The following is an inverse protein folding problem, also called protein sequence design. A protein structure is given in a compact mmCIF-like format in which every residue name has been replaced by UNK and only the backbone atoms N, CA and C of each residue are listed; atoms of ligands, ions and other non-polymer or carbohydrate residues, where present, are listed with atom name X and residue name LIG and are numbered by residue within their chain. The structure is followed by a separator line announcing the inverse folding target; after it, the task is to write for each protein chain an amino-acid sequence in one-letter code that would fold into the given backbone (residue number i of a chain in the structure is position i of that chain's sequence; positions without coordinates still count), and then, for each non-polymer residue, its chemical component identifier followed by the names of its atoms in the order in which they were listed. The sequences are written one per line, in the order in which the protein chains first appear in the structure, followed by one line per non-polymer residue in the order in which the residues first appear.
data_IF_242958266958
#
_entry.id   IF_242958266958
#
_cell.length_a   1.000
_cell.length_b   1.000
_cell.length_c   1.000
_cell.angle_alpha   90.00
_cell.angle_beta   90.00
_cell.angle_gamma   90.00
#
_symmetry.space_group_name_H-M   'P 1'
#
loop_
_entity.id
_entity.type
_entity.pdbx_description
1 polymer ?
#
# COMPACT_ATOMS: atom_id res chain seq x y z
N UNK A 1 -0.11 13.29 17.81
CA UNK A 1 -0.12 12.11 16.82
C UNK A 1 -1.30 13.08 15.83
N UNK A 2 -0.61 13.00 14.31
CA UNK A 2 -1.32 13.18 13.34
C UNK A 2 -1.18 12.02 12.00
N UNK A 3 -1.87 12.11 11.23
CA UNK A 3 -2.09 10.99 10.40
C UNK A 3 -1.34 11.93 8.83
N UNK A 4 -0.16 11.03 8.55
CA UNK A 4 0.21 11.97 7.09
C UNK A 4 -0.02 10.32 5.71
N UNK A 5 0.54 11.10 4.84
CA UNK A 5 0.63 10.34 3.41
C UNK A 5 1.93 9.57 3.53
N UNK A 6 1.79 8.11 3.31
CA UNK A 6 2.70 7.81 2.98
C UNK A 6 3.19 6.94 1.56
N UNK A 7 4.03 7.57 0.51
CA UNK A 7 4.12 7.13 -0.73
C UNK A 7 2.67 7.18 -1.20
N UNK A 8 3.14 7.21 -2.95
CA UNK A 8 2.61 7.81 -3.96
C UNK A 8 1.22 6.66 -4.87
N UNK A 9 1.01 5.43 -4.27
CA UNK A 9 0.32 4.19 -4.44
C UNK A 9 -0.84 4.52 -3.16
N UNK A 10 -2.18 4.53 -3.97
CA UNK A 10 -3.21 5.14 -2.86
C UNK A 10 -3.04 5.01 -1.67
N UNK A 11 -2.73 6.33 -1.07
CA UNK A 11 -2.85 6.83 -0.07
C UNK A 11 -2.99 6.18 1.17
N UNK A 12 -1.94 5.23 1.72
CA UNK A 12 -2.11 4.90 2.72
C UNK A 12 -1.23 5.42 3.85
N UNK A 13 -1.95 6.10 4.91
CA UNK A 13 -2.10 7.25 6.08
C UNK A 13 -1.75 6.77 7.21
N UNK A 14 -0.01 6.68 7.70
CA UNK A 14 -0.24 5.96 9.10
C UNK A 14 0.04 6.96 10.13
N UNK A 15 0.07 6.55 11.25
CA UNK A 15 -0.65 7.58 12.53
C UNK A 15 0.91 7.55 12.55
N UNK A 16 1.77 8.81 12.89
CA UNK A 16 3.19 8.95 13.62
C UNK A 16 3.18 9.57 14.74
N UNK A 17 3.88 9.14 15.88
CA UNK A 17 4.47 10.29 16.68
C UNK A 17 5.87 11.27 16.33
N UNK A 18 5.30 11.90 16.59
CA UNK A 18 6.48 12.93 15.90
C UNK A 18 7.27 13.98 17.02
N UNK A 19 8.50 14.24 17.83
CA UNK A 19 8.77 14.52 18.99
C UNK A 19 9.37 16.13 18.25
N UNK A 20 8.82 17.88 18.94
CA UNK A 20 9.52 18.54 18.57
C UNK A 20 11.09 18.88 19.27
N UNK A 21 12.02 19.32 18.65
CA UNK A 21 13.49 19.29 18.81
C UNK A 21 13.56 21.21 18.61
N UNK A 22 13.66 21.85 19.38
CA UNK A 22 13.92 23.54 19.43
C UNK A 22 12.66 23.72 17.97
N UNK A 23 13.45 24.27 16.66
CA UNK A 23 12.31 24.74 15.70
C UNK A 23 11.70 23.61 14.88
N UNK A 24 12.57 22.08 14.76
CA UNK A 24 12.34 21.28 13.75
C UNK A 24 11.40 19.80 14.59
N UNK A 25 10.33 19.47 13.67
CA UNK A 25 9.75 18.10 13.99
C UNK A 25 10.90 17.12 13.33
N UNK A 26 10.60 16.08 14.30
CA UNK A 26 11.53 15.10 13.94
C UNK A 26 10.45 13.65 14.41
N UNK A 27 10.65 12.96 13.77
CA UNK A 27 9.77 11.16 13.58
C UNK A 27 10.37 10.56 14.38
N UNK A 28 9.06 10.18 15.40
CA UNK A 28 9.41 9.41 16.68
C UNK A 28 9.69 7.42 16.50
N UNK A 29 8.19 7.81 16.18
CA UNK A 29 7.62 6.01 15.65
C UNK A 29 6.42 6.01 14.77
N UNK A 30 6.24 4.98 14.49
CA UNK A 30 5.03 4.85 13.67
C UNK A 30 4.10 3.79 14.35
N UNK A 31 3.10 4.11 14.01
CA UNK A 31 1.87 3.37 15.70
C UNK A 31 1.15 2.04 14.60
N UNK A 32 1.66 0.65 15.44
CA UNK A 32 1.22 -0.14 14.65
C UNK A 32 -0.54 -0.21 14.31
N UNK A 33 -1.24 -1.07 13.58
CA UNK A 33 -2.37 -1.10 13.30
C UNK A 33 -2.98 0.55 12.95
N UNK A 34 -2.48 1.23 12.68
CA UNK A 34 -3.14 2.64 12.46
C UNK A 34 -2.98 3.37 10.77
N UNK A 35 -3.25 2.03 10.22
CA UNK A 35 -2.96 2.43 8.84
C UNK A 35 -5.01 2.90 8.40
N UNK A 36 -4.58 4.06 7.95
CA UNK A 36 -6.04 4.28 7.24
C UNK A 36 -5.34 4.59 5.86
N UNK A 37 -6.40 4.15 4.55
CA UNK A 37 -6.33 4.52 3.61
C UNK A 37 -7.24 6.27 3.57
N UNK A 38 -6.42 6.78 2.87
CA UNK A 38 -6.76 8.17 3.45
C UNK A 38 -5.93 8.91 2.09
N UNK A 39 -7.17 9.84 1.62
CA UNK A 39 -6.71 10.61 0.68
C UNK A 39 -5.49 12.07 1.10
N UNK A 40 -4.83 12.97 0.31
CA UNK A 40 -3.62 13.45 -0.05
C UNK A 40 -4.38 15.17 0.43
N UNK A 41 -5.85 15.27 0.21
CA UNK A 41 -6.88 15.93 1.21
C UNK A 41 -7.84 15.85 1.57
N UNK A 42 -7.51 15.79 3.31
CA UNK A 42 -9.08 15.64 3.93
C UNK A 42 -10.24 15.72 3.70
N UNK A 43 -11.05 14.68 2.80
CA UNK A 43 -12.48 14.92 2.79
C UNK A 43 -13.18 14.66 3.35
N UNK A 44 -13.81 15.14 4.07
CA UNK A 44 -14.68 15.01 5.15
C UNK A 44 -16.66 14.50 5.00
N UNK A 45 -16.68 15.36 4.20
CA UNK A 45 -17.90 15.11 3.62
C UNK A 45 -17.90 13.49 2.87
N UNK A 46 -17.02 13.08 2.37
CA UNK A 46 -16.94 11.41 1.79
C UNK A 46 -16.61 10.23 2.12
N UNK A 47 -16.98 9.49 3.07
CA UNK A 47 -16.96 8.34 3.65
C UNK A 47 -16.04 7.04 2.94
N UNK A 48 -14.86 7.23 2.42
CA UNK A 48 -13.92 6.18 1.40
C UNK A 48 -12.42 6.68 0.77
N UNK A 49 -11.84 5.86 0.97
CA UNK A 49 -10.68 5.82 0.29
C UNK A 49 -10.56 5.52 -1.40
N UNK A 50 -12.08 4.53 -1.57
CA UNK A 50 -12.31 4.49 -2.91
C UNK A 50 -12.09 5.46 -4.01
N UNK A 51 -12.13 6.70 -3.50
CA UNK A 51 -12.34 7.95 -4.12
C UNK A 51 -11.18 8.65 -4.73
N UNK A 52 -10.00 7.86 -4.15
CA UNK A 52 -9.24 8.37 -5.06
C UNK A 52 -8.27 7.54 -5.65
N UNK A 53 -9.26 6.16 -5.29
CA UNK A 53 -8.43 4.95 -6.17
C UNK A 53 -8.08 5.10 -8.11
N UNK A 54 -7.25 4.96 -8.22
CA UNK A 54 -7.10 4.99 -9.99
C UNK A 54 -7.87 4.44 -10.60
N UNK A 55 -8.36 3.36 -9.98
CA UNK A 55 -9.55 2.70 -10.72
C UNK A 55 -10.45 2.11 -9.91
N UNK A 56 -11.67 1.82 -9.76
CA UNK A 56 -12.86 1.78 -8.81
C UNK A 56 -14.24 1.02 -9.55
N UNK A 57 -14.73 0.06 -9.14
CA UNK A 57 -16.13 -0.40 -9.67
C UNK A 57 -16.99 -0.34 -8.56
N UNK A 58 -18.39 0.48 -8.74
CA UNK A 58 -19.33 0.87 -7.84
C UNK A 58 -20.49 -0.07 -7.76
N UNK A 59 -20.99 -0.68 -6.80
CA UNK A 59 -22.50 -1.24 -6.60
C UNK A 59 -23.34 -0.04 -5.56
N UNK A 60 -23.78 0.45 -6.26
CA UNK A 60 -24.66 1.58 -5.79
C UNK A 60 -23.60 2.89 -5.06
N UNK A 61 -23.60 3.08 -4.04
CA UNK A 61 -22.74 4.17 -3.36
C UNK A 61 -21.71 3.44 -2.71
N UNK A 62 -21.01 2.30 -3.00
CA UNK A 62 -20.18 1.65 -2.44
C UNK A 62 -19.35 0.80 -3.63
N UNK A 63 -17.74 1.13 -3.07
CA UNK A 63 -17.15 0.18 -3.85
C UNK A 63 -16.76 -1.42 -3.56
N UNK A 64 -16.86 -2.15 -4.53
CA UNK A 64 -16.88 -3.52 -4.80
C UNK A 64 -15.51 -3.85 -4.37
N UNK A 65 -14.95 -3.38 -5.38
CA UNK A 65 -13.24 -3.23 -6.19
C UNK A 65 -12.65 -1.85 -6.12
N UNK A 66 -11.66 -1.62 -5.76
CA UNK A 66 -10.28 -0.45 -6.84
C UNK A 66 -8.93 -0.93 -6.51
N UNK A 67 -8.12 -0.05 -7.46
CA UNK A 67 -6.86 -0.32 -7.29
C UNK A 67 -6.13 0.62 -7.51
N UNK A 68 -4.78 0.91 -6.89
CA UNK A 68 -4.13 2.29 -6.82
C UNK A 68 -2.51 1.53 -7.18
N UNK A 69 -2.09 2.01 -8.08
CA UNK A 69 -0.75 2.21 -8.33
C UNK A 69 0.15 3.27 -9.39
N UNK A 70 1.29 3.62 -9.08
CA UNK A 70 2.04 4.80 -9.62
C UNK A 70 1.82 4.42 -11.44
N UNK A 71 1.73 3.21 -11.95
CA UNK A 71 1.58 2.87 -13.55
C UNK A 71 -0.09 3.41 -13.92
N UNK A 72 -1.01 2.66 -13.02
CA UNK A 72 -2.21 2.99 -13.44
C UNK A 72 -3.11 4.40 -13.51
N UNK A 73 -2.18 5.73 -12.71
CA UNK A 73 -2.23 6.52 -12.79
C UNK A 73 -2.07 7.15 -13.82
N UNK A 74 -1.12 6.33 -15.57
CA UNK A 74 -0.41 7.13 -16.40
C UNK A 74 -1.49 6.62 -17.49
N UNK A 75 -2.34 5.36 -16.94
CA UNK A 75 -2.87 4.90 -18.01
C UNK A 75 -4.37 5.14 -18.66
N UNK A 76 -4.74 4.83 -19.75
CA UNK A 76 -6.42 5.12 -20.50
C UNK A 76 -7.32 4.17 -19.52
N UNK A 77 -8.25 4.92 -19.29
CA UNK A 77 -9.41 4.53 -18.51
C UNK A 77 -9.65 2.52 -19.40
N UNK A 78 -9.91 2.57 -20.36
CA UNK A 78 -10.03 0.78 -20.81
C UNK A 78 -8.98 0.09 -20.00
N UNK A 79 -7.79 0.33 -20.24
CA UNK A 79 -6.62 -0.37 -19.71
C UNK A 79 -6.82 -0.40 -18.15
N UNK A 80 -7.37 0.45 -17.68
CA UNK A 80 -7.04 0.80 -16.17
C UNK A 80 -8.45 -0.20 -15.30
N UNK A 81 -9.33 -0.17 -16.59
CA UNK A 81 -10.76 -1.35 -16.32
C UNK A 81 -10.41 -2.56 -16.93
N UNK A 82 -9.77 -2.87 -17.62
CA UNK A 82 -9.49 -4.27 -17.78
C UNK A 82 -8.44 -4.86 -16.90
N UNK A 83 -7.74 -4.43 -16.29
CA UNK A 83 -7.03 -4.28 -14.73
C UNK A 83 -7.80 -4.69 -13.71
N UNK A 84 -8.51 -4.34 -13.96
CA UNK A 84 -9.78 -4.16 -12.89
C UNK A 84 -10.65 -5.81 -12.74
N UNK A 85 -11.23 -5.50 -13.78
CA UNK A 85 -12.17 -6.69 -14.05
C UNK A 85 -10.98 -7.95 -14.18
N UNK A 86 -9.59 -7.94 -14.64
CA UNK A 86 -9.05 -9.24 -13.89
C UNK A 86 -8.79 -9.23 -12.78
N UNK A 87 -8.64 -8.21 -11.97
CA UNK A 87 -8.08 -8.11 -10.75
C UNK A 87 -9.70 -9.23 -9.65
N UNK A 88 -11.10 -8.60 -10.33
CA UNK A 88 -12.06 -9.10 -9.71
C UNK A 88 -12.53 -10.51 -10.11
N UNK A 89 -12.03 -10.76 -11.33
CA UNK A 89 -12.04 -12.49 -12.12
C UNK A 89 -11.13 -13.49 -10.93
N UNK A 90 -9.80 -12.70 -10.37
CA UNK A 90 -9.18 -14.02 -9.73
C UNK A 90 -9.45 -14.14 -8.62
N UNK A 91 -9.12 -15.92 -8.55
CA UNK A 91 -9.36 -16.83 -7.22
C UNK A 91 -8.56 -16.22 -6.23
N UNK A 92 -8.98 -15.98 -4.96
CA UNK A 92 -7.60 -15.90 -4.14
C UNK A 92 -7.18 -17.29 -3.76
N UNK A 93 -5.79 -17.31 -3.91
CA UNK A 93 -4.97 -18.80 -3.42
C UNK A 93 -4.22 -18.77 -2.29
N UNK A 94 -3.83 -19.80 -1.88
CA UNK A 94 -3.13 -19.99 -0.62
C UNK A 94 -2.01 -19.20 -0.71
N UNK A 95 -1.27 -18.20 -0.02
CA UNK A 95 -0.28 -17.54 -0.18
C UNK A 95 1.06 -18.56 0.48
N UNK A 96 2.32 -18.63 -1.23
CA UNK A 96 3.30 -19.70 -0.86
C UNK A 96 4.67 -18.73 0.24
N UNK A 97 3.88 -17.20 0.47
CA UNK A 97 4.69 -16.56 1.21
C UNK A 97 4.91 -17.12 3.20
N UNK A 98 5.96 -17.80 3.58
CA UNK A 98 5.42 -17.74 5.27
C UNK A 98 6.06 -16.52 5.96
N UNK A 99 4.46 -15.93 5.83
CA UNK A 99 4.44 -14.83 6.77
C UNK A 99 3.67 -14.82 8.42
N UNK A 100 3.16 -15.85 8.19
CA UNK A 100 2.20 -15.97 9.86
C UNK A 100 1.86 -14.86 10.64
N UNK A 101 2.78 -14.23 11.51
CA UNK A 101 2.04 -13.36 12.52
C UNK A 101 3.06 -12.02 12.08
N UNK A 102 3.95 -12.30 10.75
CA UNK A 102 4.68 -11.22 10.49
C UNK A 102 4.40 -10.49 9.00
N UNK A 103 2.89 -10.89 8.71
CA UNK A 103 2.13 -10.38 7.54
C UNK A 103 1.93 -8.05 7.58
N UNK A 104 1.96 -7.90 9.16
CA UNK A 104 1.89 -6.82 9.12
C UNK A 104 3.33 -6.13 8.86
N UNK A 105 4.66 -6.56 8.92
CA UNK A 105 5.73 -6.20 9.31
C UNK A 105 6.09 -6.01 7.63
N UNK A 106 5.63 -7.21 6.77
CA UNK A 106 5.72 -7.40 5.71
C UNK A 106 5.22 -6.22 4.89
N UNK A 107 4.34 -6.31 4.74
CA UNK A 107 3.53 -4.96 4.01
C UNK A 107 3.99 -3.92 4.42
N UNK A 108 4.70 -3.21 5.30
CA UNK A 108 5.04 -1.98 6.08
C UNK A 108 6.63 -1.80 5.16
N UNK A 109 7.45 -3.03 5.47
CA UNK A 109 8.17 -2.92 4.53
C UNK A 109 7.97 -2.94 2.77
N UNK A 110 7.03 -3.68 2.26
CA UNK A 110 6.64 -3.08 1.19
C UNK A 110 6.28 -1.30 0.86
N UNK A 111 5.77 -0.63 1.83
CA UNK A 111 4.95 0.84 2.14
C UNK A 111 6.50 1.50 2.20
N UNK A 112 7.47 0.89 2.86
CA UNK A 112 9.12 1.96 3.14
C UNK A 112 9.77 1.75 1.72
N UNK A 113 9.64 1.00 1.21
CA UNK A 113 10.79 0.58 -0.47
C UNK A 113 9.85 1.56 -1.85
N UNK A 114 8.26 1.73 -1.71
CA UNK A 114 8.02 2.74 -2.91
C UNK A 114 8.31 1.71 -4.08
N UNK A 115 8.42 0.37 -3.97
CA UNK A 115 9.33 0.55 -5.07
C UNK A 115 8.60 0.16 -6.57
N UNK A 116 8.95 0.13 -7.86
CA UNK A 116 8.08 0.48 -8.93
C UNK A 116 7.25 -0.77 -9.19
N UNK A 117 5.47 -0.46 -9.58
CA UNK A 117 5.26 -1.56 -9.51
C UNK A 117 4.24 -1.75 -8.38
N UNK A 118 4.48 -1.05 -7.06
CA UNK A 118 3.68 -1.34 -6.33
C UNK A 118 2.10 -0.93 -5.95
N UNK A 119 1.77 -1.88 -5.37
CA UNK A 119 -0.40 -2.09 -5.76
C UNK A 119 -0.65 -1.97 -4.55
N UNK A 120 -1.45 -1.29 -4.06
CA UNK A 120 -2.59 -1.63 -3.30
C UNK A 120 -3.77 -1.89 -4.03
N UNK A 121 -4.86 -2.82 -3.40
CA UNK A 121 -6.34 -2.77 -3.90
C UNK A 121 -7.30 -3.76 -2.95
N UNK A 122 -8.67 -3.57 -3.40
CA UNK A 122 -9.87 -3.84 -2.23
C UNK A 122 -10.55 -4.93 -3.49
N UNK A 123 -11.19 -5.97 -2.64
CA UNK A 123 -12.23 -6.48 -3.21
C UNK A 123 -13.29 -6.37 -2.03
N UNK A 124 -14.62 -6.53 -2.20
CA UNK A 124 -15.25 -6.91 -1.14
C UNK A 124 -15.85 -7.84 -0.32
N UNK A 125 -14.95 -9.39 -0.85
CA UNK A 125 -14.86 -10.20 -0.37
C UNK A 125 -13.59 -10.66 0.29
N UNK A 126 -12.93 -10.17 -0.24
CA UNK A 126 -11.55 -10.62 0.70
C UNK A 126 -10.89 -8.94 1.37
N UNK A 127 -11.05 -8.10 1.18
CA UNK A 127 -11.14 -6.64 1.34
C UNK A 127 -9.42 -6.24 0.75
N UNK A 128 -8.54 -5.75 1.35
CA UNK A 128 -7.50 -5.28 0.99
C UNK A 128 -6.67 -6.21 0.64
N UNK A 129 -5.79 -6.09 -0.31
CA UNK A 129 -4.51 -6.45 -1.13
C UNK A 129 -3.39 -5.78 -1.36
N UNK A 130 -1.85 -6.12 -1.53
CA UNK A 130 -1.14 -4.63 -1.51
C UNK A 130 -0.05 -6.35 -2.29
N UNK A 131 0.71 -5.50 -3.24
CA UNK A 131 1.79 -5.89 -3.73
C UNK A 131 2.27 -5.44 -4.99
N UNK A 132 2.55 -6.35 -6.20
CA UNK A 132 3.30 -6.05 -7.29
C UNK A 132 2.33 -5.73 -8.32
N UNK A 133 1.78 -4.72 -9.20
CA UNK A 133 0.94 -4.52 -10.64
C UNK A 133 2.17 -4.21 -11.60
N UNK A 134 1.79 -4.42 -13.38
CA UNK A 134 1.56 -3.62 -13.98
C UNK A 134 0.16 -3.83 -15.32
N UNK A 135 1.27 -3.38 -16.65
CA UNK A 135 -0.48 -3.05 -17.51
C UNK A 135 -0.56 -4.75 -17.86
N UNK A 136 0.11 -5.95 -17.95
CA UNK A 136 0.01 -6.98 -18.28
C UNK A 136 -0.49 -8.49 -16.89
N UNK A 137 0.03 -7.63 -15.47
CA UNK A 137 0.52 -9.10 -14.44
C UNK A 137 0.19 -8.29 -13.10
N UNK A 138 0.08 -9.21 -11.97
CA UNK A 138 0.09 -8.62 -10.51
C UNK A 138 -0.37 -10.19 -10.04
N UNK A 139 0.53 -9.96 -8.88
CA UNK A 139 0.47 -10.63 -7.44
C UNK A 139 0.41 -9.78 -6.46
N UNK A 140 -0.76 -9.99 -5.79
CA UNK A 140 -1.10 -8.98 -4.62
C UNK A 140 -1.47 -10.05 -3.57
N UNK A 141 -0.66 -9.66 -1.91
CA UNK A 141 -0.76 -10.58 -0.64
C UNK A 141 -2.43 -9.77 0.05
N UNK A 142 -3.42 -10.72 0.40
CA UNK A 142 -4.80 -9.98 1.02
C UNK A 142 -3.87 -9.74 2.65
N UNK A 143 -4.28 -8.79 3.07
CA UNK A 143 -4.04 -8.05 4.30
C UNK A 143 -4.32 -8.95 5.65
N UNK A 144 -5.35 -9.33 5.58
CA UNK A 144 -6.39 -10.17 6.83
C UNK A 144 -5.87 -11.66 6.52
N UNK A 145 -5.55 -12.27 5.79
CA UNK A 145 -5.27 -13.91 5.32
C UNK A 145 -3.90 -14.35 4.38
N UNK A 146 -3.73 -15.19 4.41
CA UNK A 146 -2.34 -15.92 4.03
C UNK A 146 -2.57 -16.45 2.20
N UNK A 147 -3.80 -14.99 1.71
CA UNK A 147 -3.82 -15.10 0.49
C UNK A 147 -3.27 -14.42 -0.21
N UNK A 148 -2.97 -15.22 -1.73
CA UNK A 148 -2.29 -14.58 -2.63
C UNK A 148 -3.64 -13.77 -3.71
N UNK A 149 -3.84 -13.16 -4.81
CA UNK A 149 -4.21 -13.53 -5.63
C UNK A 149 -3.08 -12.96 -6.87
N UNK A 150 -3.23 -13.53 -7.89
CA UNK A 150 -1.72 -12.99 -9.10
C UNK A 150 -2.82 -13.72 -10.70
N UNK A 151 -2.02 -13.11 -11.47
CA UNK A 151 -2.54 -13.69 -12.95
C UNK A 151 -1.18 -13.93 -14.09
N UNK A 152 -0.17 -14.21 -13.30
CA UNK A 152 1.19 -14.25 -14.12
C UNK A 152 2.42 -14.65 -12.97
N UNK A 153 3.16 -15.50 -13.78
CA UNK A 153 4.65 -15.77 -12.93
C UNK A 153 5.41 -14.85 -12.46
N UNK A 154 5.16 -13.91 -13.74
CA UNK A 154 6.64 -12.83 -13.47
C UNK A 154 6.51 -12.00 -12.48
N UNK A 155 5.14 -11.44 -12.23
CA UNK A 155 4.35 -10.70 -10.47
C UNK A 155 4.56 -11.03 -10.09
N UNK A 156 4.39 -12.56 -9.88
CA UNK A 156 4.61 -13.63 -9.04
C UNK A 156 6.29 -13.66 -8.24
N UNK A 157 6.70 -14.12 -9.27
CA UNK A 157 8.28 -13.95 -8.88
C UNK A 157 9.04 -12.89 -8.39
N UNK A 158 8.32 -11.21 -9.11
CA UNK A 158 8.94 -10.10 -8.17
C UNK A 158 8.45 -9.97 -6.72
N UNK A 159 7.34 -10.29 -6.83
CA UNK A 159 6.94 -10.11 -5.12
C UNK A 159 7.93 -11.10 -4.34
N UNK A 160 8.06 -12.02 -4.98
CA UNK A 160 9.15 -13.51 -4.31
C UNK A 160 10.58 -12.91 -4.25
N UNK A 161 10.92 -11.70 -5.14
CA UNK A 161 12.02 -11.31 -4.54
C UNK A 161 11.97 -10.14 -3.69
N UNK A 162 11.45 -9.48 -3.87
CA UNK A 162 10.58 -8.13 -2.33
C UNK A 162 10.37 -9.20 -1.31
N UNK A 163 10.11 -9.98 -1.36
CA UNK A 163 9.68 -11.30 0.24
C UNK A 163 11.25 -11.68 0.41
N UNK A 164 11.55 -12.21 -0.53
CA UNK A 164 13.56 -12.64 -0.52
C UNK A 164 14.50 -11.32 0.08
N UNK A 165 15.06 -10.35 -0.47
CA UNK A 165 14.96 -9.39 -0.10
C UNK A 165 14.03 -8.42 1.70
N UNK A 166 13.03 -8.53 2.31
CA UNK A 166 13.08 -8.67 3.13
C UNK A 166 13.68 -9.40 4.48
N UNK A 167 13.33 -10.75 3.73
CA UNK A 167 13.94 -11.74 4.99
C UNK A 167 15.06 -11.13 4.75
N UNK A 168 16.28 -10.90 4.03
CA UNK A 168 17.41 -10.52 3.72
C UNK A 168 17.69 -9.32 4.14
N UNK A 169 16.96 -8.68 4.86
CA UNK A 169 17.12 -6.95 5.18
C UNK A 169 17.28 -7.66 7.36
N UNK A 170 16.56 -8.42 7.78
CA UNK A 170 16.06 -8.79 8.90
C UNK A 170 15.02 -8.96 9.13
N UNK A 171 13.83 -9.13 8.16
CA UNK A 171 12.23 -9.26 8.12
C UNK A 171 11.42 -7.76 9.29
N UNK A 172 12.33 -6.66 8.74
CA UNK A 172 12.17 -5.16 9.34
C UNK A 172 10.58 -4.75 9.40
N UNK A 173 10.10 -4.27 10.34
CA UNK A 173 8.62 -4.39 10.16
C UNK A 173 8.92 -2.95 11.04
N UNK A 174 7.61 -2.69 11.46
CA UNK A 174 6.64 -1.30 11.38
C UNK A 174 7.65 -0.63 13.12
N UNK A 175 7.94 -1.43 13.67
CA UNK A 175 9.20 -1.35 15.03
C UNK A 175 10.59 -0.15 14.36
N UNK A 176 11.11 -1.17 13.37
CA UNK A 176 11.90 -0.69 12.94
C UNK A 176 12.08 0.55 11.83
N UNK A 177 11.01 1.07 11.38
CA UNK A 177 10.53 2.19 10.79
C UNK A 177 10.04 3.63 11.27
N UNK A 178 11.06 4.77 11.11
CA UNK A 178 10.78 6.09 11.61
C UNK A 178 10.15 7.23 10.33
N UNK A 179 9.37 7.98 10.85
CA UNK A 179 9.12 8.91 9.78
C UNK A 179 10.13 10.34 9.56
N UNK A 180 10.13 10.15 8.26
CA UNK A 180 10.94 11.14 7.96
C UNK A 180 10.33 12.20 7.18
N UNK A 181 10.36 13.46 7.82
CA UNK A 181 10.07 14.92 7.31
C UNK A 181 10.64 14.77 5.70
N UNK A 182 10.76 15.23 4.80
CA UNK A 182 11.17 15.60 3.25
C UNK A 182 10.13 17.17 3.36
N UNK A 183 11.10 18.36 3.71
CA UNK A 183 11.01 19.62 2.93
C UNK A 183 10.86 19.31 1.47
N UNK A 184 9.44 19.95 0.78
CA UNK A 184 9.54 20.70 -0.39
C UNK A 184 8.93 22.13 -0.70
N UNK A 185 9.58 22.99 -0.63
CA UNK A 185 9.18 24.43 0.01
C UNK A 185 8.67 24.63 0.83
N UNK A 186 7.33 25.34 0.83
CA UNK A 186 6.37 25.24 2.18
C UNK A 186 5.52 24.00 2.51
N UNK A 187 5.28 23.02 1.47
CA UNK A 187 5.20 21.63 2.35
C UNK A 187 5.90 20.98 2.54
N UNK A 188 5.75 20.16 3.48
CA UNK A 188 6.55 18.88 3.97
C UNK A 188 5.75 17.46 3.34
N UNK A 189 6.54 16.30 3.11
CA UNK A 189 6.17 15.24 2.69
C UNK A 189 6.89 14.39 3.84
N UNK A 190 5.63 13.34 4.41
CA UNK A 190 6.41 12.33 5.23
C UNK A 190 6.86 11.02 4.45
N UNK A 191 7.76 10.67 4.66
CA UNK A 191 8.58 9.02 4.07
C UNK A 191 8.68 8.10 5.31
N UNK A 192 8.30 6.41 5.10
CA UNK A 192 9.06 6.15 6.09
C UNK A 192 10.02 5.47 5.63
N UNK A 193 11.29 5.61 6.88
CA UNK A 193 12.56 4.99 6.14
C UNK A 193 13.04 3.99 7.43
N UNK A 194 14.19 2.85 7.46
CA UNK A 194 14.36 1.61 8.21
C UNK A 194 14.93 2.11 9.21
N UNK A 195 15.03 2.64 10.21
CA UNK A 195 15.85 2.69 11.42
C UNK A 195 17.42 2.25 11.19
N UNK A 196 18.33 2.33 11.08
CA UNK A 196 19.83 1.92 11.43
C UNK A 196 20.10 1.49 12.76
#
# INVERSE_FOLDING_TARGET
MAPFLVGGVANSMFVCQMRKEGTQLVGQKIISGSYILMNETPDYESYGFELAADVKEMSGFKAVAWASSQWLKNEPQVQRKKFLDSLIRQTPEKSVFELGEKQEAFQAYLFSQQKEGLTTAFRADERYFIGYSDENEFALLSYSKPLVIANGERATSILQTWYKEWLDSGKVGVESMIPLIQQNGETGVVRLTISK
#
